data_IF_344221232611
#
_entry.id   IF_344221232611
#
_cell.length_a   1.000
_cell.length_b   1.000
_cell.length_c   1.000
_cell.angle_alpha   90.00
_cell.angle_beta   90.00
_cell.angle_gamma   90.00
#
_symmetry.space_group_name_H-M   'P 1'
#
loop_
_entity.id
_entity.type
_entity.pdbx_description
1 polymer ?
#
# COMPACT_ATOMS: atom_id res chain seq x y z
N UNK A 1 2.98 4.46 -13.35
CA UNK A 1 2.91 5.67 -13.68
C UNK A 1 4.03 6.80 -12.74
N UNK A 2 3.91 6.95 -11.38
CA UNK A 2 4.94 8.00 -10.95
C UNK A 2 6.31 7.15 -11.30
N UNK A 3 7.05 6.08 -11.58
CA UNK A 3 8.34 5.62 -11.89
C UNK A 3 8.31 6.49 -13.39
N UNK A 4 7.64 5.86 -14.09
CA UNK A 4 7.45 7.08 -15.66
C UNK A 4 7.92 8.43 -15.36
N UNK A 5 6.99 8.73 -14.27
CA UNK A 5 7.25 10.42 -14.59
C UNK A 5 8.75 10.86 -13.65
N UNK A 6 9.30 10.19 -12.33
CA UNK A 6 10.50 10.44 -12.63
C UNK A 6 12.00 10.34 -13.35
N UNK A 7 11.89 9.37 -14.16
CA UNK A 7 12.63 8.67 -15.71
C UNK A 7 12.50 10.26 -16.25
N UNK A 8 11.45 10.97 -16.98
CA UNK A 8 10.65 11.63 -17.57
C UNK A 8 11.51 12.72 -17.13
N UNK A 9 11.44 13.35 -15.56
CA UNK A 9 11.80 14.51 -14.41
C UNK A 9 13.88 14.13 -14.73
N UNK A 10 13.88 13.15 -14.70
CA UNK A 10 15.66 13.09 -14.63
C UNK A 10 16.19 13.52 -15.93
N UNK A 11 14.93 12.83 -17.07
CA UNK A 11 15.62 12.92 -18.41
C UNK A 11 15.48 14.63 -19.28
N UNK A 12 14.54 15.04 -18.32
CA UNK A 12 14.19 16.66 -19.22
C UNK A 12 14.97 17.40 -18.05
N UNK A 13 15.28 17.36 -17.20
CA UNK A 13 16.43 17.93 -15.98
C UNK A 13 17.84 17.69 -16.66
N UNK A 14 18.32 16.79 -17.16
CA UNK A 14 19.72 16.72 -17.37
C UNK A 14 19.63 17.47 -19.13
N UNK A 15 18.70 17.15 -19.51
CA UNK A 15 18.63 18.05 -21.18
C UNK A 15 18.23 19.48 -20.79
N UNK A 16 18.01 19.94 -19.90
CA UNK A 16 17.87 21.34 -19.37
C UNK A 16 19.74 21.95 -18.82
N UNK A 17 20.37 21.08 -18.49
CA UNK A 17 21.66 21.25 -17.47
C UNK A 17 22.55 20.87 -18.76
N UNK A 18 22.54 20.36 -19.70
CA UNK A 18 23.52 20.00 -20.78
C UNK A 18 22.95 21.38 -21.58
N UNK A 19 22.00 22.10 -21.94
CA UNK A 19 22.08 23.50 -22.76
C UNK A 19 22.13 24.30 -22.26
N UNK A 20 22.26 24.41 -20.69
CA UNK A 20 22.88 25.83 -20.44
C UNK A 20 23.91 25.70 -19.76
N UNK A 21 24.68 24.95 -19.55
CA UNK A 21 26.43 24.84 -19.18
C UNK A 21 26.05 25.04 -18.20
N UNK A 22 26.88 24.96 -17.38
CA UNK A 22 27.34 25.13 -15.76
C UNK A 22 26.93 26.53 -15.30
N UNK A 23 26.09 26.43 -14.21
CA UNK A 23 25.31 27.96 -13.15
C UNK A 23 26.57 28.87 -12.78
N UNK A 24 25.96 30.07 -13.46
CA UNK A 24 26.79 30.95 -13.00
C UNK A 24 27.18 31.04 -12.35
N UNK A 25 28.64 31.73 -11.58
CA UNK A 25 29.50 31.37 -10.10
C UNK A 25 28.49 32.64 -9.35
N UNK A 26 28.49 33.76 -10.18
CA UNK A 26 27.66 35.19 -9.80
C UNK A 26 26.44 35.43 -10.34
N UNK A 27 25.36 34.94 -9.59
CA UNK A 27 23.45 34.87 -9.27
C UNK A 27 23.32 36.24 -7.92
N UNK A 28 22.71 36.80 -8.16
CA UNK A 28 21.80 37.27 -7.11
C UNK A 28 21.04 36.19 -6.20
N UNK A 29 21.80 36.09 -4.82
CA UNK A 29 21.41 34.96 -4.07
C UNK A 29 19.85 34.83 -3.86
N UNK A 30 18.85 35.91 -3.84
CA UNK A 30 17.33 36.01 -3.79
C UNK A 30 16.74 34.82 -5.40
N UNK A 31 17.53 35.65 -6.03
CA UNK A 31 16.97 34.84 -7.82
C UNK A 31 17.66 33.04 -7.56
N UNK A 32 18.73 32.99 -7.38
CA UNK A 32 19.11 31.77 -7.10
C UNK A 32 18.36 31.01 -6.47
N UNK A 33 17.74 31.05 -5.33
CA UNK A 33 16.96 30.15 -3.89
C UNK A 33 15.42 30.66 -4.91
N UNK A 34 14.97 31.24 -5.15
CA UNK A 34 13.44 31.20 -5.87
C UNK A 34 13.54 30.26 -7.21
N UNK A 35 14.70 30.36 -7.71
CA UNK A 35 14.51 29.60 -9.09
C UNK A 35 14.73 28.03 -8.70
N UNK A 36 15.35 27.70 -7.35
CA UNK A 36 15.33 26.24 -6.75
C UNK A 36 13.93 25.50 -6.35
N UNK A 37 13.05 26.79 -5.54
CA UNK A 37 11.72 26.75 -4.97
C UNK A 37 10.40 26.47 -6.20
N UNK A 38 11.17 27.24 -7.39
CA UNK A 38 10.15 27.40 -8.56
C UNK A 38 10.67 26.22 -9.33
N UNK A 39 11.05 25.16 -9.69
CA UNK A 39 11.33 24.26 -9.95
C UNK A 39 9.87 23.60 -10.70
N UNK A 40 9.22 23.20 -11.98
CA UNK A 40 8.04 22.40 -11.95
C UNK A 40 8.70 21.25 -11.73
N UNK A 41 9.44 20.39 -11.70
CA UNK A 41 9.76 18.84 -11.74
C UNK A 41 9.43 18.86 -9.86
N UNK A 42 10.10 19.76 -8.99
CA UNK A 42 9.58 19.23 -7.96
C UNK A 42 8.24 19.62 -7.17
N UNK A 43 7.71 20.79 -7.58
CA UNK A 43 6.63 21.08 -7.50
C UNK A 43 5.64 20.05 -7.51
N UNK A 44 5.28 19.26 -9.02
CA UNK A 44 4.82 18.32 -9.71
C UNK A 44 4.74 16.80 -8.68
N UNK A 45 6.61 16.54 -8.30
CA UNK A 45 6.83 15.67 -7.45
C UNK A 45 6.26 15.65 -6.12
N UNK A 46 6.18 16.97 -5.43
CA UNK A 46 5.59 17.10 -4.33
C UNK A 46 3.61 16.90 -4.32
N UNK A 47 3.42 17.44 -5.47
CA UNK A 47 2.08 16.93 -5.60
C UNK A 47 1.23 15.41 -5.80
N UNK A 48 2.43 14.48 -6.49
CA UNK A 48 2.22 13.12 -6.33
C UNK A 48 2.72 12.57 -5.23
N UNK A 49 3.74 12.83 -4.81
CA UNK A 49 3.78 12.18 -3.36
C UNK A 49 2.85 12.59 -2.16
N UNK A 50 2.47 13.93 -2.06
CA UNK A 50 0.94 14.13 -1.33
C UNK A 50 -0.01 13.15 -1.92
N UNK A 51 -0.31 13.02 -2.78
CA UNK A 51 -1.70 11.98 -3.31
C UNK A 51 -0.95 10.38 -2.89
N UNK A 52 0.45 9.93 -2.77
CA UNK A 52 0.59 8.52 -2.28
C UNK A 52 0.35 8.70 -0.54
N UNK A 53 0.04 10.07 0.44
CA UNK A 53 -0.44 9.52 1.81
C UNK A 53 -1.72 9.70 1.94
N UNK A 54 -2.49 10.21 0.63
CA UNK A 54 -3.63 10.07 0.85
C UNK A 54 -4.42 8.50 0.20
N UNK A 55 -3.70 7.69 -0.21
CA UNK A 55 -3.80 6.25 -0.83
C UNK A 55 -2.83 5.31 0.05
N UNK A 56 -1.83 5.11 -0.04
CA UNK A 56 -0.69 5.12 1.29
C UNK A 56 0.59 5.52 1.80
N UNK A 57 0.41 5.55 3.01
CA UNK A 57 1.42 6.64 3.87
C UNK A 57 3.22 6.33 3.87
N UNK A 58 3.05 4.61 3.61
CA UNK A 58 4.07 3.95 2.83
C UNK A 58 4.66 4.17 1.75
N UNK A 59 3.63 4.71 0.38
CA UNK A 59 4.30 5.03 -0.84
C UNK A 59 5.07 6.23 -0.61
N UNK A 60 4.39 7.06 0.26
CA UNK A 60 5.13 8.70 -0.02
C UNK A 60 6.41 8.24 0.74
N UNK A 61 7.02 7.76 1.62
CA UNK A 61 8.34 7.14 2.08
C UNK A 61 9.23 6.44 1.02
N UNK A 62 8.66 5.53 1.01
CA UNK A 62 9.15 5.13 0.02
C UNK A 62 9.72 5.54 -1.57
N UNK A 63 8.63 6.10 -2.11
CA UNK A 63 8.95 7.34 -3.44
C UNK A 63 9.30 8.72 -3.13
N UNK A 64 9.93 9.10 -1.61
CA UNK A 64 10.56 10.23 -1.45
C UNK A 64 12.05 9.93 -1.60
N UNK A 65 12.06 8.95 -1.15
CA UNK A 65 13.42 8.21 -1.29
C UNK A 65 14.20 8.18 -2.36
N UNK A 66 13.09 7.39 -3.35
CA UNK A 66 13.78 6.99 -5.07
C UNK A 66 13.78 8.61 -5.49
N UNK A 67 12.79 9.80 -5.59
CA UNK A 67 13.10 11.16 -5.82
C UNK A 67 13.70 12.36 -5.33
N UNK A 68 14.09 11.35 -3.73
CA UNK A 68 15.49 12.10 -3.19
C UNK A 68 16.69 11.94 -4.15
N UNK A 69 17.05 10.52 -4.52
CA UNK A 69 17.91 10.12 -5.49
C UNK A 69 18.34 10.49 -6.94
N UNK A 70 16.97 10.69 -7.34
CA UNK A 70 16.92 11.57 -8.69
C UNK A 70 17.38 12.83 -8.43
N UNK A 71 17.18 13.56 -7.25
CA UNK A 71 17.37 15.11 -6.98
C UNK A 71 18.62 15.27 -6.76
N UNK A 72 18.95 14.60 -6.39
CA UNK A 72 20.76 14.36 -5.92
C UNK A 72 21.63 13.72 -7.25
N UNK A 73 21.15 12.86 -7.89
CA UNK A 73 22.53 13.15 -9.15
C UNK A 73 22.21 14.13 -9.70
N UNK A 74 20.96 14.73 -10.07
CA UNK A 74 20.53 15.84 -11.11
C UNK A 74 21.49 16.93 -10.54
N UNK A 75 21.56 17.17 -8.90
CA UNK A 75 21.79 18.10 -8.50
C UNK A 75 23.62 17.71 -8.14
N UNK A 76 24.40 16.93 -8.49
CA UNK A 76 25.30 16.21 -8.61
C UNK A 76 26.05 16.56 -9.96
N UNK A 77 25.47 16.40 -10.71
CA UNK A 77 25.76 16.97 -12.36
C UNK A 77 25.50 18.66 -12.72
N UNK A 78 24.69 18.89 -12.22
CA UNK A 78 24.53 20.43 -12.36
C UNK A 78 25.43 21.34 -11.73
N UNK A 79 25.56 20.93 -10.30
CA UNK A 79 26.61 21.65 -10.06
C UNK A 79 28.27 21.31 -9.75
N UNK A 80 28.31 20.53 -10.41
CA UNK A 80 29.94 19.85 -11.07
C UNK A 80 30.56 19.44 -9.73
N UNK A 81 29.96 18.54 -8.92
CA UNK A 81 30.25 17.88 -7.49
C UNK A 81 30.73 19.29 -6.40
N UNK A 82 30.50 20.58 -6.71
CA UNK A 82 30.55 21.34 -5.46
C UNK A 82 29.56 21.10 -4.36
N UNK A 83 30.30 20.12 -3.32
CA UNK A 83 29.25 19.91 -2.38
C UNK A 83 28.42 20.80 -1.66
N UNK A 84 29.32 21.92 -0.99
CA UNK A 84 27.78 22.64 -0.34
C UNK A 84 26.71 22.76 -0.66
N UNK A 85 26.91 22.72 -1.98
CA UNK A 85 26.18 23.43 -2.81
C UNK A 85 25.12 22.19 -3.46
N UNK A 86 25.58 20.98 -3.49
CA UNK A 86 24.66 19.80 -3.83
C UNK A 86 23.75 19.38 -2.49
N UNK A 87 24.84 19.54 -1.28
CA UNK A 87 23.78 19.70 0.07
C UNK A 87 22.37 20.49 0.44
N UNK A 88 22.97 21.51 0.32
CA UNK A 88 22.45 22.71 0.23
C UNK A 88 21.00 22.64 -0.46
N UNK A 89 21.13 22.34 -1.82
CA UNK A 89 19.87 22.48 -2.64
C UNK A 89 19.10 21.39 -2.43
N UNK A 90 19.88 20.10 -2.45
CA UNK A 90 19.09 19.05 -2.49
C UNK A 90 18.25 18.63 -1.20
N UNK A 91 19.00 19.61 -0.05
CA UNK A 91 18.14 19.81 1.26
C UNK A 91 16.74 20.00 1.13
N UNK A 92 17.42 21.73 0.78
CA UNK A 92 15.72 22.84 0.45
C UNK A 92 14.91 22.08 -0.29
N UNK A 93 14.93 21.46 -1.09
CA UNK A 93 14.36 20.68 -2.35
C UNK A 93 13.60 19.52 -1.94
N UNK A 94 14.18 19.16 -1.02
CA UNK A 94 13.68 17.92 -0.31
C UNK A 94 12.85 18.56 1.17
N UNK A 95 12.81 19.39 1.48
CA UNK A 95 12.46 20.15 2.70
C UNK A 95 11.14 20.70 1.79
N UNK A 96 11.21 21.40 0.63
CA UNK A 96 10.14 21.56 -0.47
C UNK A 96 9.12 20.40 -0.49
N UNK A 97 9.53 19.06 -1.03
CA UNK A 97 8.64 18.18 -1.28
C UNK A 97 7.87 17.64 -0.22
N UNK A 98 8.56 17.93 1.14
CA UNK A 98 7.80 17.33 2.43
C UNK A 98 7.03 18.42 2.72
N UNK A 99 7.05 19.35 3.10
CA UNK A 99 6.36 20.95 3.11
C UNK A 99 4.98 20.60 2.25
N UNK A 100 5.20 20.85 0.75
CA UNK A 100 3.98 21.08 -0.41
C UNK A 100 2.98 19.63 -0.17
N UNK A 101 3.95 18.32 0.09
CA UNK A 101 3.33 17.14 0.01
C UNK A 101 2.43 17.18 1.31
N UNK A 102 2.70 17.63 2.12
CA UNK A 102 1.79 18.41 3.79
C UNK A 102 0.45 18.82 3.22
N UNK A 103 0.65 20.13 2.58
CA UNK A 103 -0.46 20.80 1.97
C UNK A 103 -1.56 20.43 1.57
N UNK A 104 -0.93 19.53 0.08
CA UNK A 104 -1.76 18.46 -0.38
C UNK A 104 -2.39 17.76 0.59
N UNK A 105 -2.69 17.11 1.59
CA UNK A 105 -3.01 16.17 2.29
C UNK A 105 -3.56 16.84 3.75
N UNK A 106 -3.37 18.04 3.53
CA UNK A 106 -4.08 18.74 4.78
C UNK A 106 -5.38 18.65 5.13
N UNK A 107 -6.41 18.53 4.44
CA UNK A 107 -7.86 18.47 4.90
C UNK A 107 -7.71 16.83 5.53
N UNK A 108 -7.07 15.86 4.92
CA UNK A 108 -7.06 14.26 5.85
C UNK A 108 -6.21 14.42 7.18
N UNK A 109 -4.92 14.94 7.32
CA UNK A 109 -4.11 14.82 8.18
C UNK A 109 -5.21 15.52 9.65
N UNK A 110 -5.43 16.53 9.20
CA UNK A 110 -6.70 17.97 10.24
C UNK A 110 -7.67 16.83 10.81
N UNK A 111 -8.05 15.63 10.38
CA UNK A 111 -9.19 14.47 10.53
C UNK A 111 -8.91 13.75 10.86
N UNK A 112 -7.84 13.25 10.91
CA UNK A 112 -6.92 11.71 10.95
C UNK A 112 -5.67 11.10 11.84
N UNK A 113 -6.56 10.80 13.05
CA UNK A 113 -5.59 10.25 14.02
C UNK A 113 -4.94 8.64 13.71
N UNK A 114 -3.70 8.84 13.58
CA UNK A 114 -2.38 7.60 13.26
C UNK A 114 -2.53 6.92 14.59
N UNK A 115 -2.43 5.68 14.57
CA UNK A 115 -2.27 4.53 15.44
C UNK A 115 -0.59 4.46 15.79
N UNK A 116 0.18 5.12 14.79
CA UNK A 116 1.56 4.71 14.88
C UNK A 116 2.11 5.69 16.08
N UNK A 117 3.28 4.77 16.50
CA UNK A 117 3.64 5.52 17.74
C UNK A 117 4.91 6.00 17.69
N UNK A 118 6.05 6.27 16.47
CA UNK A 118 7.16 6.48 16.09
C UNK A 118 7.93 5.88 15.86
N UNK A 119 8.80 5.68 15.82
CA UNK A 119 10.15 4.72 14.83
C UNK A 119 10.85 4.22 16.23
N UNK A 120 11.39 3.14 16.25
CA UNK A 120 12.40 2.35 16.99
C UNK A 120 13.26 1.35 16.57
N UNK A 121 14.39 1.27 17.26
CA UNK A 121 15.50 0.44 16.63
C UNK A 121 14.91 -1.30 16.81
N UNK A 122 15.11 -1.87 15.58
CA UNK A 122 15.20 -3.06 15.30
C UNK A 122 16.37 -4.26 16.72
N UNK A 123 15.74 -4.56 17.73
CA UNK A 123 16.11 -5.72 18.23
C UNK A 123 17.10 -7.14 17.86
N UNK A 124 15.46 -7.25 17.32
CA UNK A 124 16.07 -8.93 16.01
C UNK A 124 16.32 -8.65 14.39
N UNK A 125 17.09 -8.94 14.37
CA UNK A 125 17.30 -9.15 12.82
C UNK A 125 17.16 -10.33 11.99
N UNK A 126 17.22 -10.23 11.00
CA UNK A 126 16.89 -11.61 9.63
C UNK A 126 18.33 -12.14 10.30
N UNK A 127 18.90 -13.42 9.82
CA UNK A 127 19.82 -14.14 9.59
C UNK A 127 20.76 -13.55 8.15
N UNK A 128 21.75 -13.78 8.32
CA UNK A 128 22.75 -13.31 6.75
C UNK A 128 22.15 -14.03 5.69
N UNK A 129 22.08 -15.46 5.96
CA UNK A 129 21.35 -16.35 4.77
C UNK A 129 20.13 -16.21 4.34
N UNK A 130 19.19 -15.89 5.12
CA UNK A 130 17.78 -15.75 4.94
C UNK A 130 17.71 -14.51 4.07
N UNK A 131 18.55 -13.36 4.30
CA UNK A 131 18.69 -12.47 3.38
C UNK A 131 19.47 -12.57 1.90
N UNK A 132 20.44 -13.29 2.48
CA UNK A 132 20.94 -13.88 0.85
C UNK A 132 20.07 -14.66 0.21
N UNK A 133 19.57 -15.75 0.27
CA UNK A 133 18.91 -16.30 -0.27
C UNK A 133 17.47 -15.56 -0.76
N UNK A 134 17.10 -14.61 -0.25
CA UNK A 134 15.49 -13.74 -0.53
C UNK A 134 16.36 -12.47 -1.63
N UNK A 135 17.38 -11.96 -1.39
CA UNK A 135 17.65 -10.79 -1.69
C UNK A 135 19.27 -11.03 -2.36
N UNK A 136 20.14 -12.39 -2.91
CA UNK A 136 21.34 -12.04 -3.09
C UNK A 136 21.02 -12.00 -4.74
N UNK A 137 20.25 -12.44 -5.65
CA UNK A 137 20.24 -12.69 -6.41
C UNK A 137 19.84 -10.49 -7.20
N UNK A 138 19.14 -10.54 -6.82
CA UNK A 138 18.54 -9.21 -6.99
C UNK A 138 19.71 -8.26 -6.55
N UNK A 139 20.24 -8.31 -5.60
CA UNK A 139 21.38 -7.44 -5.23
C UNK A 139 22.56 -7.59 -5.86
N UNK A 140 22.94 -8.67 -6.27
CA UNK A 140 24.03 -9.40 -7.36
C UNK A 140 23.73 -8.84 -8.73
N UNK A 141 22.56 -8.80 -9.25
CA UNK A 141 22.15 -8.10 -10.60
C UNK A 141 22.70 -6.86 -10.45
N UNK A 142 22.31 -6.02 -9.25
CA UNK A 142 22.50 -4.75 -9.14
C UNK A 142 23.82 -4.18 -9.40
N UNK A 143 24.42 -4.65 -8.66
CA UNK A 143 25.77 -4.92 -8.38
C UNK A 143 26.72 -4.82 -9.73
N UNK A 144 26.43 -5.76 -10.52
CA UNK A 144 26.78 -5.85 -11.74
C UNK A 144 26.14 -5.13 -12.93
N UNK A 145 25.13 -4.25 -12.99
CA UNK A 145 24.90 -3.44 -13.65
C UNK A 145 25.80 -2.47 -13.27
N UNK A 146 25.86 -1.83 -12.22
CA UNK A 146 26.62 -0.66 -11.70
C UNK A 146 28.07 -0.78 -12.17
N UNK A 147 28.56 -2.13 -12.05
CA UNK A 147 30.14 -2.30 -12.69
C UNK A 147 30.21 -2.61 -14.12
N UNK A 148 28.99 -2.77 -14.48
CA UNK A 148 29.13 -2.60 -16.12
C UNK A 148 29.23 -0.94 -16.49
N UNK A 149 27.89 -0.55 -15.94
CA UNK A 149 28.25 0.92 -16.37
C UNK A 149 28.90 1.74 -16.14
N UNK A 150 29.81 1.47 -15.00
CA UNK A 150 30.52 2.35 -14.51
C UNK A 150 32.06 2.30 -15.26
N UNK A 151 32.81 0.59 -15.40
CA UNK A 151 33.51 0.53 -15.95
C UNK A 151 33.85 0.78 -17.61
N UNK A 152 32.91 0.84 -18.30
CA UNK A 152 32.75 1.32 -19.58
C UNK A 152 32.09 2.76 -19.57
N UNK A 153 32.11 3.50 -18.78
CA UNK A 153 32.06 4.30 -18.65
C UNK A 153 33.34 5.00 -18.16
N UNK A 154 33.90 4.99 -17.38
CA UNK A 154 35.31 5.00 -17.03
C UNK A 154 36.33 5.48 -17.72
N UNK A 155 36.67 4.19 -19.11
CA UNK A 155 37.50 3.60 -19.59
C UNK A 155 37.27 5.19 -20.96
N UNK A 156 36.36 5.65 -20.61
CA UNK A 156 36.09 6.84 -21.50
C UNK A 156 36.50 8.37 -21.55
N UNK A 157 36.68 8.69 -20.07
CA UNK A 157 37.18 9.79 -19.27
C UNK A 157 38.51 10.62 -19.35
N UNK A 158 38.73 11.45 -19.31
CA UNK A 158 39.61 11.94 -19.27
C UNK A 158 40.26 12.46 -17.88
N UNK A 159 39.48 12.60 -17.10
CA UNK A 159 39.41 13.06 -15.73
C UNK A 159 38.38 12.62 -14.77
N UNK A 160 38.50 11.38 -14.10
CA UNK A 160 37.97 11.03 -13.17
C UNK A 160 37.49 11.29 -11.39
N UNK A 161 36.05 11.88 -12.05
CA UNK A 161 35.29 12.69 -11.05
C UNK A 161 34.20 11.63 -11.04
N UNK A 162 33.64 12.23 -10.00
CA UNK A 162 32.13 11.58 -9.66
C UNK A 162 31.34 12.24 -10.36
N UNK A 163 31.49 13.70 -10.30
CA UNK A 163 30.01 14.30 -11.38
C UNK A 163 30.24 14.10 -12.89
N UNK A 164 31.60 13.98 -13.22
CA UNK A 164 31.54 13.55 -15.01
C UNK A 164 31.58 12.06 -15.81
N UNK A 165 31.36 11.33 -14.32
CA UNK A 165 30.82 9.88 -14.49
C UNK A 165 30.04 9.68 -14.76
N UNK A 166 28.80 10.57 -13.46
CA UNK A 166 27.12 10.53 -13.73
C UNK A 166 26.74 11.33 -14.80
N UNK A 167 27.55 12.43 -15.39
CA UNK A 167 27.27 13.19 -16.63
C UNK A 167 27.09 12.23 -17.76
N UNK A 168 28.30 11.90 -17.66
CA UNK A 168 28.94 10.06 -18.95
C UNK A 168 27.90 9.34 -18.85
N UNK A 169 26.97 8.77 -18.23
CA UNK A 169 26.00 7.75 -18.20
C UNK A 169 24.26 8.29 -18.88
N UNK A 170 24.18 7.36 -19.26
CA UNK A 170 22.35 7.39 -20.14
C UNK A 170 21.62 7.74 -18.70
N UNK A 171 20.57 8.39 -19.25
CA UNK A 171 19.13 8.23 -18.11
C UNK A 171 18.82 7.23 -17.66
N UNK A 172 18.94 6.29 -18.91
CA UNK A 172 18.04 4.62 -18.41
C UNK A 172 18.94 4.07 -17.25
N UNK A 173 20.08 4.25 -18.01
CA UNK A 173 21.23 3.79 -16.81
C UNK A 173 21.33 4.40 -15.57
N UNK A 174 21.04 5.48 -15.25
CA UNK A 174 21.12 6.57 -13.60
C UNK A 174 20.01 6.10 -13.35
N UNK A 175 18.99 6.20 -13.41
CA UNK A 175 17.60 5.48 -13.37
C UNK A 175 17.44 4.46 -12.72
N UNK A 176 18.03 3.20 -13.54
CA UNK A 176 18.02 1.60 -12.79
C UNK A 176 19.03 1.66 -11.90
N UNK A 177 20.23 2.12 -12.09
CA UNK A 177 20.74 2.10 -10.43
C UNK A 177 20.15 2.69 -9.38
N UNK A 178 19.76 3.93 -9.67
CA UNK A 178 18.82 4.72 -8.02
C UNK A 178 17.62 3.97 -7.89
N UNK A 179 17.24 3.10 -8.77
CA UNK A 179 16.45 2.55 -8.21
C UNK A 179 16.73 0.86 -7.61
N UNK A 180 17.89 0.57 -8.22
CA UNK A 180 18.26 -0.51 -7.08
C UNK A 180 18.83 -0.35 -5.94
N UNK A 181 20.07 0.77 -5.50
CA UNK A 181 20.40 1.09 -4.86
C UNK A 181 19.01 2.01 -3.59
N UNK A 182 18.10 2.07 -3.80
CA UNK A 182 17.06 2.48 -3.18
C UNK A 182 16.13 0.90 -3.19
N UNK A 183 15.96 0.29 -3.64
CA UNK A 183 15.39 -1.40 -3.11
C UNK A 183 16.45 -2.20 -2.15
N UNK A 184 17.88 -2.08 -2.75
CA UNK A 184 18.95 -2.29 -1.33
C UNK A 184 18.30 -1.97 0.14
N UNK A 185 18.35 -0.30 -0.09
CA UNK A 185 17.74 0.75 1.22
C UNK A 185 16.71 -0.44 2.07
N UNK A 186 15.48 -0.37 0.52
CA UNK A 186 14.18 -0.86 1.84
C UNK A 186 14.53 -2.11 2.33
N UNK A 187 15.72 -2.63 1.72
CA UNK A 187 15.64 -3.99 2.34
C UNK A 187 16.55 -4.36 3.47
N UNK A 188 16.94 -3.10 3.59
CA UNK A 188 18.38 -2.80 4.93
C UNK A 188 17.69 -1.73 6.21
N UNK A 189 16.48 -0.97 5.29
CA UNK A 189 15.90 -0.62 6.33
C UNK A 189 15.34 -0.97 7.65
N UNK A 190 14.51 -1.74 7.28
CA UNK A 190 13.70 -3.02 8.31
C UNK A 190 14.91 -3.56 9.49
N UNK A 191 16.01 -4.20 8.93
CA UNK A 191 17.23 -4.57 9.66
C UNK A 191 17.40 -3.13 10.82
N UNK A 192 17.05 -1.94 10.65
CA UNK A 192 17.94 -1.00 11.58
C UNK A 192 16.83 -0.64 12.31
N UNK A 193 15.45 0.08 11.70
CA UNK A 193 14.69 0.52 12.65
C UNK A 193 13.19 -0.21 11.89
N UNK A 194 12.52 0.07 12.81
CA UNK A 194 10.67 -0.28 11.99
C UNK A 194 9.97 0.84 13.02
N UNK A 195 8.54 1.27 12.49
CA UNK A 195 7.64 1.98 12.96
C UNK A 195 6.77 1.23 14.00
N UNK A 196 6.64 2.12 15.25
CA UNK A 196 5.97 1.08 16.25
C UNK A 196 4.17 0.85 15.99
N UNK A 197 3.55 -0.15 15.90
CA UNK A 197 2.21 -0.35 15.58
C UNK A 197 1.79 -1.23 16.81
N UNK A 198 1.03 -1.70 16.18
CA UNK A 198 0.26 -2.86 17.75
C UNK A 198 0.79 -4.48 17.43
N UNK A 199 1.64 -4.41 16.53
CA UNK A 199 2.42 -5.76 16.30
C UNK A 199 3.63 -6.01 16.93
N UNK A 200 3.94 -4.91 18.02
CA UNK A 200 4.98 -4.42 19.12
C UNK A 200 5.57 -5.64 20.05
N UNK A 201 4.68 -6.33 20.26
CA UNK A 201 4.37 -7.50 21.28
C UNK A 201 4.47 -9.06 20.40
N UNK A 202 5.41 -8.73 19.88
CA UNK A 202 6.51 -10.32 19.29
C UNK A 202 6.47 -10.21 17.72
N UNK A 203 6.11 -9.29 16.90
CA UNK A 203 6.33 -9.35 15.63
C UNK A 203 6.98 -7.43 14.93
N UNK A 204 7.42 -7.34 16.19
CA UNK A 204 7.63 -5.56 16.19
C UNK A 204 8.20 -5.24 14.63
N UNK A 205 8.33 -5.92 14.01
CA UNK A 205 8.88 -4.86 13.04
C UNK A 205 8.48 -5.46 11.51
N UNK A 206 7.60 -6.67 11.43
CA UNK A 206 6.84 -7.45 10.56
C UNK A 206 6.16 -6.65 9.74
N UNK A 207 5.31 -5.77 10.11
CA UNK A 207 4.46 -4.72 9.07
C UNK A 207 5.70 -3.63 8.06
N UNK A 208 6.75 -3.49 8.72
CA UNK A 208 7.14 -2.61 8.18
C UNK A 208 8.61 -3.06 7.42
N UNK A 209 8.72 -4.17 7.59
CA UNK A 209 9.44 -5.28 6.55
C UNK A 209 8.63 -5.77 5.54
N UNK A 210 7.47 -5.84 5.85
CA UNK A 210 6.45 -6.14 4.53
C UNK A 210 6.14 -5.30 3.86
N UNK A 211 5.67 -4.02 4.32
CA UNK A 211 5.57 -2.73 3.36
C UNK A 211 6.73 -3.06 2.60
N UNK A 212 8.26 -2.64 2.93
CA UNK A 212 9.35 -2.20 2.90
C UNK A 212 9.90 -3.06 1.55
N UNK A 213 9.74 -4.48 1.69
CA UNK A 213 10.55 -5.49 1.07
C UNK A 213 9.61 -5.83 0.14
N UNK A 214 8.09 -5.61 -0.20
CA UNK A 214 7.22 -5.26 -1.25
C UNK A 214 7.79 -4.36 -1.92
N UNK A 215 7.87 -3.22 -1.91
CA UNK A 215 8.21 -1.85 -2.76
C UNK A 215 9.81 -2.66 -3.33
N UNK A 216 10.89 -2.68 -2.69
CA UNK A 216 11.78 -3.77 -2.86
C UNK A 216 11.90 -4.34 -4.12
N UNK A 217 11.15 -5.17 -3.79
CA UNK A 217 10.99 -6.25 -4.71
C UNK A 217 10.31 -5.99 -6.08
N UNK A 218 9.50 -4.67 -6.19
CA UNK A 218 9.05 -4.22 -7.45
C UNK A 218 10.42 -3.52 -8.31
N UNK A 219 11.15 -2.53 -7.56
CA UNK A 219 12.21 -1.40 -7.77
C UNK A 219 13.46 -2.86 -8.56
N UNK A 220 13.57 -3.54 -7.62
CA UNK A 220 14.64 -4.95 -7.96
C UNK A 220 13.71 -5.35 -9.66
N UNK A 221 12.53 -6.04 -9.19
CA UNK A 221 12.28 -5.95 -10.53
C UNK A 221 12.27 -5.61 -11.60
N UNK A 222 12.00 -3.95 -11.84
CA UNK A 222 12.05 -3.44 -12.60
C UNK A 222 13.83 -3.45 -13.10
N UNK A 223 14.73 -2.83 -12.25
CA UNK A 223 16.19 -2.90 -12.04
C UNK A 223 16.84 -3.97 -12.50
N UNK A 224 16.06 -5.70 -12.01
CA UNK A 224 16.64 -6.41 -13.01
C UNK A 224 15.98 -6.81 -14.45
N UNK A 225 14.92 -6.61 -14.86
CA UNK A 225 14.55 -6.46 -16.36
C UNK A 225 15.65 -6.11 -17.16
N UNK A 226 15.56 -4.32 -16.52
CA UNK A 226 16.68 -3.10 -17.34
C UNK A 226 18.01 -3.73 -17.66
N UNK A 227 18.59 -4.41 -16.42
CA UNK A 227 20.15 -4.68 -16.19
C UNK A 227 20.24 -5.55 -16.86
N UNK A 228 19.44 -7.19 -16.80
CA UNK A 228 19.95 -8.12 -17.92
C UNK A 228 19.79 -7.78 -19.32
N UNK A 229 18.51 -6.88 -19.66
CA UNK A 229 18.78 -6.19 -21.27
C UNK A 229 20.02 -5.64 -21.26
N UNK A 230 20.05 -4.52 -20.50
CA UNK A 230 21.37 -3.85 -20.84
C UNK A 230 22.67 -4.71 -21.03
N UNK A 231 22.71 -5.48 -19.80
CA UNK A 231 24.38 -6.54 -19.68
C UNK A 231 24.39 -7.25 -21.26
N UNK A 232 23.44 -7.99 -21.41
CA UNK A 232 23.50 -9.05 -22.26
C UNK A 232 23.64 -8.39 -23.55
N UNK A 233 23.01 -7.01 -23.76
CA UNK A 233 22.95 -6.46 -25.54
C UNK A 233 23.52 -5.56 -25.26
N UNK A 234 23.53 -4.66 -24.64
CA UNK A 234 24.55 -3.38 -24.74
C UNK A 234 25.70 -3.73 -24.34
N UNK A 235 26.02 -4.19 -23.16
CA UNK A 235 27.64 -4.82 -22.47
C UNK A 235 28.31 -5.02 -23.88
N UNK A 236 29.52 -4.95 -23.96
CA UNK A 236 31.04 -5.33 -24.51
C UNK A 236 31.68 -6.52 -23.59
N UNK A 237 31.52 -6.47 -22.46
CA UNK A 237 32.49 -6.95 -21.54
C UNK A 237 31.91 -8.31 -21.39
N UNK A 238 32.75 -9.69 -21.79
CA UNK A 238 32.05 -10.76 -22.12
C UNK A 238 31.98 -11.70 -20.62
N UNK A 239 32.65 -11.41 -19.34
CA UNK A 239 32.36 -11.41 -18.63
C UNK A 239 30.78 -11.18 -17.91
N UNK A 240 30.95 -9.77 -17.96
CA UNK A 240 29.03 -9.06 -17.50
C UNK A 240 27.73 -10.06 -18.29
N UNK A 241 28.07 -10.21 -19.50
CA UNK A 241 27.05 -10.96 -20.45
C UNK A 241 27.29 -12.32 -19.90
N UNK A 242 28.10 -13.28 -19.62
CA UNK A 242 28.01 -14.72 -19.29
C UNK A 242 27.45 -14.90 -17.49
N UNK A 243 28.07 -13.46 -16.62
CA UNK A 243 27.02 -14.04 -15.71
C UNK A 243 25.52 -13.32 -15.33
N UNK A 244 25.64 -12.40 -16.31
CA UNK A 244 24.16 -11.82 -16.69
C UNK A 244 23.55 -13.03 -17.35
N UNK A 245 23.82 -13.79 -18.17
CA UNK A 245 23.08 -15.52 -18.87
C UNK A 245 22.72 -16.46 -17.85
N UNK A 246 23.90 -16.21 -16.69
CA UNK A 246 23.16 -17.54 -15.59
C UNK A 246 22.64 -16.90 -14.45
N UNK A 247 22.33 -15.04 -14.38
CA UNK A 247 21.35 -14.29 -13.65
C UNK A 247 20.13 -14.70 -14.12
N UNK A 248 20.00 -14.41 -15.44
CA UNK A 248 18.71 -15.02 -16.27
C UNK A 248 18.02 -16.12 -16.30
N UNK A 249 19.09 -17.46 -16.08
CA UNK A 249 18.60 -18.81 -16.06
C UNK A 249 18.27 -18.82 -14.72
N UNK A 250 18.70 -18.28 -13.30
CA UNK A 250 18.20 -18.69 -12.28
C UNK A 250 17.04 -17.86 -11.91
N UNK A 251 16.84 -16.54 -12.57
CA UNK A 251 15.73 -15.52 -12.58
C UNK A 251 14.57 -16.76 -13.27
N UNK A 252 15.27 -17.29 -14.24
CA UNK A 252 13.71 -18.17 -14.84
C UNK A 252 13.70 -19.25 -14.41
N UNK A 253 14.17 -19.96 -13.46
CA UNK A 253 14.12 -20.88 -12.50
C UNK A 253 13.20 -20.46 -11.52
N UNK A 254 13.26 -19.32 -11.07
CA UNK A 254 12.28 -18.72 -9.78
C UNK A 254 10.59 -18.56 -10.67
N UNK A 255 10.76 -18.27 -11.68
CA UNK A 255 9.04 -18.52 -12.26
C UNK A 255 8.33 -19.58 -12.12
N UNK A 256 9.24 -21.05 -11.65
CA UNK A 256 8.03 -22.29 -11.52
C UNK A 256 7.91 -22.24 -10.29
N UNK A 257 8.14 -21.03 -9.54
CA UNK A 257 7.77 -21.06 -7.78
C UNK A 257 6.43 -20.59 -8.28
N UNK A 258 5.74 -19.38 -9.05
CA UNK A 258 4.40 -18.94 -9.19
C UNK A 258 3.54 -20.15 -9.53
N UNK A 259 3.84 -21.07 -9.89
CA UNK A 259 2.80 -22.36 -10.61
C UNK A 259 2.69 -23.11 -9.60
N UNK A 260 3.79 -23.73 -8.31
CA UNK A 260 3.42 -24.00 -7.08
C UNK A 260 2.78 -23.67 -6.48
N UNK A 261 3.00 -22.48 -6.28
CA UNK A 261 2.48 -21.31 -4.85
C UNK A 261 0.93 -21.37 -5.65
N UNK A 262 0.74 -21.36 -6.86
CA UNK A 262 -1.00 -21.14 -7.12
C UNK A 262 -1.75 -22.28 -6.81
N UNK A 263 -0.94 -23.79 -7.38
CA UNK A 263 -1.48 -24.66 -7.26
C UNK A 263 -1.89 -25.03 -5.70
N UNK A 264 -0.56 -24.93 -4.94
CA UNK A 264 -0.75 -25.00 -3.74
C UNK A 264 -1.79 -24.28 -2.72
N UNK A 265 -2.36 -23.11 -3.12
CA UNK A 265 -3.50 -22.56 -2.01
C UNK A 265 -4.88 -22.66 -2.62
N UNK A 266 -4.81 -22.75 -4.37
CA UNK A 266 -5.95 -22.66 -5.28
C UNK A 266 -6.77 -23.93 -5.65
N UNK A 267 -5.70 -24.87 -5.80
CA UNK A 267 -5.70 -26.36 -6.48
C UNK A 267 -5.38 -26.23 -7.88
N UNK A 268 -6.32 -26.69 -8.80
CA UNK A 268 -5.79 -26.69 -10.20
C UNK A 268 -6.95 -25.80 -10.46
N UNK A 269 -6.46 -24.53 -10.70
CA UNK A 269 -7.27 -23.75 -11.12
C UNK A 269 -7.17 -23.42 -12.67
N UNK A 270 -6.56 -24.52 -13.19
CA UNK A 270 -6.22 -24.77 -14.90
C UNK A 270 -7.16 -25.45 -15.41
N UNK A 271 -8.24 -25.97 -14.81
CA UNK A 271 -9.43 -26.96 -14.99
C UNK A 271 -10.22 -26.11 -15.60
N UNK A 272 -10.24 -25.23 -16.61
CA UNK A 272 -11.35 -24.45 -16.85
C UNK A 272 -13.04 -24.82 -16.93
N UNK A 273 -13.31 -26.68 -17.09
CA UNK A 273 -14.14 -27.33 -16.63
C UNK A 273 -15.09 -26.90 -14.91
N UNK A 274 -14.00 -26.73 -14.28
CA UNK A 274 -14.51 -26.37 -12.95
C UNK A 274 -14.33 -24.73 -12.15
N UNK A 275 -14.19 -23.98 -13.53
CA UNK A 275 -14.20 -22.59 -13.24
C UNK A 275 -15.32 -21.96 -13.21
N UNK A 276 -15.94 -21.47 -11.90
CA UNK A 276 -16.66 -20.62 -11.66
C UNK A 276 -17.48 -19.38 -11.55
N UNK A 277 -16.03 -18.77 -12.50
CA UNK A 277 -16.22 -17.16 -12.78
C UNK A 277 -15.09 -16.65 -11.76
N UNK A 278 -15.52 -14.92 -11.82
CA UNK A 278 -14.66 -13.96 -10.91
C UNK A 278 -15.69 -13.82 -10.04
N UNK A 279 -17.15 -13.65 -9.41
CA UNK A 279 -17.82 -13.74 -8.25
C UNK A 279 -17.60 -14.27 -7.28
N UNK A 280 -16.72 -13.05 -6.50
CA UNK A 280 -16.22 -13.29 -5.54
C UNK A 280 -17.35 -13.50 -3.92
N UNK A 281 -18.45 -13.42 -4.38
CA UNK A 281 -19.60 -13.56 -3.36
C UNK A 281 -20.07 -15.27 -3.23
N UNK A 282 -19.81 -16.23 -4.49
CA UNK A 282 -19.87 -17.55 -4.59
C UNK A 282 -19.77 -18.52 -3.53
N UNK A 283 -18.69 -17.95 -2.49
CA UNK A 283 -18.83 -18.45 -0.67
C UNK A 283 -20.13 -18.22 -0.02
N UNK A 284 -20.82 -17.47 0.05
CA UNK A 284 -22.09 -17.24 0.48
C UNK A 284 -22.52 -18.61 1.03
N UNK A 285 -23.11 -19.25 -0.55
CA UNK A 285 -23.66 -20.41 -0.65
C UNK A 285 -23.07 -22.20 -0.11
N UNK A 286 -21.44 -21.58 -0.09
CA UNK A 286 -21.13 -22.60 0.88
C UNK A 286 -20.94 -22.69 2.14
N UNK A 287 -20.69 -21.33 2.77
CA UNK A 287 -19.89 -21.10 4.20
C UNK A 287 -21.39 -20.71 4.56
N UNK A 288 -22.31 -19.77 4.17
CA UNK A 288 -23.19 -19.19 5.01
C UNK A 288 -24.68 -19.34 4.61
N UNK A 289 -25.17 -21.05 3.86
CA UNK A 289 -26.31 -21.48 2.92
C UNK A 289 -27.56 -20.94 3.94
N UNK A 290 -27.60 -20.61 4.95
CA UNK A 290 -28.81 -19.93 5.56
C UNK A 290 -29.25 -18.32 4.83
N UNK A 291 -27.89 -17.97 4.85
CA UNK A 291 -28.64 -16.62 4.68
C UNK A 291 -27.83 -15.84 3.50
N UNK A 292 -27.71 -16.90 2.72
CA UNK A 292 -27.60 -16.21 0.95
C UNK A 292 -28.62 -15.98 0.12
N UNK A 293 -29.81 -16.23 0.73
CA UNK A 293 -31.02 -16.12 0.12
C UNK A 293 -31.59 -14.77 0.55
N UNK A 294 -31.50 -14.54 1.64
CA UNK A 294 -31.92 -13.28 2.40
C UNK A 294 -30.81 -12.05 1.95
N UNK A 295 -29.57 -12.31 1.77
CA UNK A 295 -28.14 -11.29 1.26
C UNK A 295 -28.44 -10.99 0.10
N UNK A 296 -28.76 -11.87 -0.79
CA UNK A 296 -29.76 -11.92 -2.01
C UNK A 296 -30.30 -10.99 -2.42
N UNK A 297 -31.46 -11.24 -1.86
CA UNK A 297 -32.97 -10.61 -1.66
C UNK A 297 -32.84 -8.79 -1.29
N UNK A 298 -31.61 -8.53 -0.39
CA UNK A 298 -31.57 -7.34 -0.19
C UNK A 298 -30.80 -6.64 -1.18
N UNK A 299 -29.63 -6.93 -1.82
CA UNK A 299 -29.16 -6.64 -2.96
C UNK A 299 -29.80 -6.27 -3.81
N UNK A 300 -31.02 -7.07 -4.57
CA UNK A 300 -31.50 -6.80 -5.24
C UNK A 300 -32.69 -5.84 -5.56
N UNK A 301 -33.80 -6.13 -3.88
CA UNK A 301 -34.79 -5.01 -3.56
C UNK A 301 -34.21 -3.60 -2.76
N UNK A 302 -33.45 -4.08 -2.16
CA UNK A 302 -32.96 -2.43 -1.53
C UNK A 302 -32.04 -1.44 -2.76
N UNK A 303 -32.50 -0.21 -2.25
CA UNK A 303 -31.76 0.98 -3.27
C UNK A 303 -31.44 2.18 -2.27
N UNK A 304 -31.07 2.87 -2.95
CA UNK A 304 -29.82 4.02 -1.87
C UNK A 304 -29.08 3.13 -0.93
N UNK A 305 -28.81 3.36 0.35
CA UNK A 305 -27.95 3.06 1.21
C UNK A 305 -28.57 3.10 2.43
N UNK A 306 -29.61 2.41 3.15
CA UNK A 306 -30.28 2.28 4.44
C UNK A 306 -29.41 1.29 5.24
N UNK A 307 -29.62 2.24 6.62
CA UNK A 307 -28.63 1.07 7.41
C UNK A 307 -29.15 -0.02 7.74
N UNK A 308 -28.46 -1.46 7.74
CA UNK A 308 -29.12 -2.65 7.73
C UNK A 308 -28.21 -3.16 9.00
N UNK A 309 -29.25 -3.51 10.14
CA UNK A 309 -28.64 -4.16 11.37
C UNK A 309 -27.88 -5.40 11.38
N UNK A 310 -27.30 -6.08 11.52
CA UNK A 310 -26.33 -7.45 11.17
C UNK A 310 -25.91 -7.43 12.82
N UNK A 311 -25.42 -8.67 13.50
CA UNK A 311 -24.80 -8.98 14.45
C UNK A 311 -22.68 -8.67 14.63
N UNK A 312 -22.50 -8.12 15.05
CA UNK A 312 -21.28 -7.73 14.84
C UNK A 312 -20.56 -8.75 15.82
N UNK A 313 -19.08 -8.87 15.72
CA UNK A 313 -17.99 -9.45 15.63
C UNK A 313 -16.48 -9.22 15.61
N UNK A 314 -15.65 -10.28 16.01
CA UNK A 314 -14.45 -10.00 15.59
C UNK A 314 -14.23 -9.88 14.07
N UNK A 315 -12.44 -9.12 13.90
CA UNK A 315 -12.14 -9.16 12.38
C UNK A 315 -11.83 -10.67 11.92
N UNK A 316 -11.79 -10.97 10.36
CA UNK A 316 -11.94 -12.28 9.46
C UNK A 316 -12.83 -13.16 10.11
N UNK A 317 -13.59 -12.76 10.48
CA UNK A 317 -14.88 -13.54 10.92
C UNK A 317 -16.24 -13.75 10.08
N UNK A 318 -16.91 -14.42 10.33
CA UNK A 318 -18.21 -15.02 9.70
C UNK A 318 -19.19 -13.47 9.70
N UNK A 319 -18.76 -12.72 10.91
CA UNK A 319 -19.65 -11.45 11.12
C UNK A 319 -19.51 -10.20 9.67
N UNK A 320 -20.51 -9.36 9.71
CA UNK A 320 -20.46 -8.56 8.43
C UNK A 320 -20.32 -9.04 7.29
N UNK A 321 -20.80 -10.22 7.01
CA UNK A 321 -21.33 -10.85 5.96
C UNK A 321 -22.23 -9.75 5.19
N UNK A 322 -23.20 -8.92 6.10
CA UNK A 322 -24.41 -8.56 4.82
C UNK A 322 -24.11 -7.87 4.71
N UNK A 323 -23.51 -6.73 5.09
CA UNK A 323 -23.18 -5.19 4.76
C UNK A 323 -21.78 -5.40 3.98
N UNK A 324 -20.81 -5.89 4.18
CA UNK A 324 -19.68 -6.47 2.98
C UNK A 324 -20.48 -7.48 1.59
N UNK A 325 -21.27 -7.88 1.46
CA UNK A 325 -21.73 -8.91 0.52
C UNK A 325 -22.57 -7.45 -0.06
N UNK A 326 -23.97 -6.42 0.43
CA UNK A 326 -24.58 -5.77 -0.08
C UNK A 326 -24.20 -4.54 -0.49
N UNK A 327 -23.29 -3.84 0.30
CA UNK A 327 -22.55 -2.61 0.28
C UNK A 327 -23.45 -1.85 1.31
N UNK A 328 -24.49 -2.15 1.92
CA UNK A 328 -24.92 -1.36 2.81
C UNK A 328 -24.24 -0.76 4.00
N UNK A 329 -24.80 -0.07 4.86
CA UNK A 329 -24.51 0.09 6.18
C UNK A 329 -24.35 -0.42 7.17
N UNK A 330 -23.61 -0.36 8.19
CA UNK A 330 -24.74 -1.32 9.30
C UNK A 330 -24.09 -0.76 10.60
N UNK A 331 -24.37 -0.61 11.65
CA UNK A 331 -23.97 0.40 12.75
C UNK A 331 -22.84 0.10 12.94
N UNK A 332 -22.12 -1.29 13.15
CA UNK A 332 -20.88 -1.35 13.97
C UNK A 332 -20.24 -2.79 12.97
N UNK A 333 -19.12 -2.41 11.86
CA UNK A 333 -17.91 -3.07 11.40
C UNK A 333 -17.28 -3.93 12.50
N UNK A 334 -16.17 -4.80 11.88
CA UNK A 334 -15.44 -5.51 12.73
C UNK A 334 -14.19 -4.70 13.89
N UNK A 335 -15.11 -5.34 14.53
CA UNK A 335 -14.40 -4.33 16.25
C UNK A 335 -12.51 -4.08 15.87
N UNK A 336 -11.96 -4.93 15.81
CA UNK A 336 -10.64 -4.38 15.70
C UNK A 336 -10.56 -3.66 14.49
N UNK A 337 -11.19 -4.30 13.26
CA UNK A 337 -10.59 -2.72 12.02
C UNK A 337 -11.20 -1.39 11.93
N UNK A 338 -12.57 -0.92 13.20
CA UNK A 338 -13.11 -0.45 13.40
C UNK A 338 -12.10 0.52 14.44
N UNK A 339 -12.00 0.08 15.39
CA UNK A 339 -10.88 0.90 16.55
C UNK A 339 -9.44 0.88 15.76
N UNK A 340 -8.94 0.20 14.79
CA UNK A 340 -7.36 0.43 14.27
C UNK A 340 -7.58 1.84 13.54
N UNK A 341 -8.85 1.81 12.68
CA UNK A 341 -8.94 3.25 11.83
C UNK A 341 -9.43 4.86 12.26
N UNK A 342 -10.33 4.38 13.58
CA UNK A 342 -11.04 5.36 14.37
C UNK A 342 -10.40 5.58 15.63
N UNK A 343 -9.69 4.42 16.39
CA UNK A 343 -8.87 5.00 17.91
C UNK A 343 -10.22 5.19 18.80
N UNK A 344 -10.96 5.00 18.58
CA UNK A 344 -12.52 5.77 19.70
C UNK A 344 -13.10 4.34 20.10
N UNK A 345 -12.20 3.85 20.69
CA UNK A 345 -13.02 2.40 21.94
C UNK A 345 -14.17 3.27 22.29
N UNK A 346 -14.48 3.99 23.27
CA UNK A 346 -15.56 3.91 24.16
C UNK A 346 -17.10 4.04 23.06
N UNK A 347 -16.87 4.74 22.05
CA UNK A 347 -17.91 4.58 20.93
C UNK A 347 -17.96 3.29 20.55
N UNK A 348 -17.12 2.74 20.35
CA UNK A 348 -17.42 1.15 19.70
C UNK A 348 -17.41 -0.11 20.43
N UNK A 349 -17.29 0.21 22.01
CA UNK A 349 -18.28 -0.34 22.64
C UNK A 349 -19.39 0.20 23.43
N UNK A 350 -19.62 0.94 23.46
CA UNK A 350 -21.29 1.41 23.15
C UNK A 350 -22.10 1.48 21.99
N UNK A 351 -21.60 1.32 21.03
CA UNK A 351 -21.95 0.23 19.75
C UNK A 351 -22.48 -0.58 20.09
N UNK A 352 -21.17 -1.90 20.50
CA UNK A 352 -21.49 -2.79 20.44
C UNK A 352 -22.47 -3.32 21.35
N UNK A 353 -22.39 -2.78 22.93
CA UNK A 353 -23.41 -3.15 23.79
C UNK A 353 -24.69 -2.96 22.82
N UNK A 354 -24.91 -1.49 22.47
CA UNK A 354 -26.73 -1.28 21.89
C UNK A 354 -26.86 -2.32 20.62
N UNK A 355 -26.34 -2.66 19.83
CA UNK A 355 -26.59 -4.07 19.07
C UNK A 355 -27.01 -5.19 19.61
N UNK A 356 -26.15 -5.55 20.56
CA UNK A 356 -26.67 -6.35 21.77
C UNK A 356 -28.09 -6.33 22.71
N UNK A 357 -27.92 -5.29 22.72
CA UNK A 357 -29.62 -4.74 23.55
C UNK A 357 -30.91 -4.71 22.49
N UNK A 358 -30.01 -4.54 21.09
CA UNK A 358 -31.26 -4.58 20.44
C UNK A 358 -31.78 -6.14 19.75
N UNK A 359 -30.72 -6.91 19.80
CA UNK A 359 -31.15 -8.21 19.28
C UNK A 359 -31.71 -8.93 20.77
N UNK A 360 -31.26 -8.63 21.97
CA UNK A 360 -31.83 -9.42 22.99
C UNK A 360 -32.99 -8.45 23.90
N UNK A 361 -33.13 -7.17 24.14
CA UNK A 361 -33.82 -6.80 24.90
C UNK A 361 -35.50 -7.36 24.93
N UNK A 362 -35.96 -7.55 26.30
CA UNK A 362 -37.73 -7.51 26.25
C UNK A 362 -38.68 -6.61 25.93
N UNK A 363 -37.32 -5.17 26.21
CA UNK A 363 -38.32 -3.86 26.42
C UNK A 363 -38.48 -2.81 24.63
N UNK A 364 -39.48 -3.25 24.02
CA UNK A 364 -39.53 -2.64 22.57
C UNK A 364 -39.36 -1.28 23.09
N UNK A 365 -39.46 -0.16 23.91
CA UNK A 365 -38.82 1.21 24.00
C UNK A 365 -37.90 1.30 24.11
N UNK A 366 -36.87 1.05 24.38
CA UNK A 366 -35.59 0.68 24.43
C UNK A 366 -34.89 0.39 22.86
N UNK A 367 -35.77 -0.61 22.74
CA UNK A 367 -34.71 -1.08 21.17
C UNK A 367 -35.33 -0.22 20.43
N UNK A 368 -36.37 0.86 19.79
CA UNK A 368 -36.95 1.71 19.01
C UNK A 368 -36.36 3.03 19.06
N UNK A 369 -35.75 3.20 20.55
CA UNK A 369 -35.09 4.41 20.82
C UNK A 369 -33.42 3.81 20.00
N UNK A 370 -33.14 3.40 20.11
CA UNK A 370 -31.46 2.53 19.19
C UNK A 370 -31.72 2.35 18.08
N UNK A 371 -32.99 2.01 17.42
CA UNK A 371 -33.15 1.72 15.75
C UNK A 371 -33.06 3.71 15.46
N UNK A 372 -33.64 4.36 16.26
CA UNK A 372 -33.88 5.57 15.83
C UNK A 372 -32.71 6.30 16.07
N UNK A 373 -31.65 6.09 17.21
CA UNK A 373 -30.47 6.90 17.63
C UNK A 373 -29.35 6.02 15.81
N UNK A 374 -29.44 4.84 15.52
CA UNK A 374 -28.67 4.62 14.21
C UNK A 374 -28.98 4.47 13.29
N UNK A 375 -30.50 5.05 13.13
CA UNK A 375 -31.10 5.16 11.94
C UNK A 375 -31.04 3.83 11.04
N UNK A 376 -31.83 3.05 11.84
CA UNK A 376 -31.85 1.38 11.32
C UNK A 376 -32.93 1.34 10.54
N UNK A 377 -32.58 1.11 8.76
CA UNK A 377 -33.95 0.78 8.51
C UNK A 377 -34.19 -0.51 8.12
N UNK A 378 -33.28 -1.55 8.30
CA UNK A 378 -33.49 -3.03 8.41
C UNK A 378 -32.71 -3.91 9.27
N UNK A 379 -33.30 -4.99 10.15
CA UNK A 379 -33.17 -5.72 10.97
C UNK A 379 -32.84 -6.96 10.49
N UNK A 380 -31.54 -7.69 10.24
CA UNK A 380 -31.05 -8.74 9.68
C UNK A 380 -31.33 -9.89 10.86
N UNK A 381 -32.26 -11.13 10.76
CA UNK A 381 -31.91 -12.10 11.65
C UNK A 381 -31.82 -13.34 11.01
N UNK A 382 -30.29 -13.75 10.84
CA UNK A 382 -30.00 -15.05 10.18
C UNK A 382 -28.94 -16.09 11.18
N UNK A 383 -28.03 -16.85 10.40
CA UNK A 383 -27.50 -17.81 11.13
C UNK A 383 -26.48 -17.10 12.31
N UNK A 384 -25.90 -16.37 11.95
CA UNK A 384 -24.59 -15.57 12.92
C UNK A 384 -25.69 -14.95 13.78
N UNK A 385 -26.60 -14.52 13.90
CA UNK A 385 -27.38 -13.68 14.65
C UNK A 385 -28.37 -14.73 15.94
N UNK A 386 -28.53 -16.10 15.00
CA UNK A 386 -29.06 -16.98 16.11
C UNK A 386 -27.64 -17.53 16.92
N UNK A 387 -26.57 -17.68 16.44
CA UNK A 387 -25.79 -18.62 16.72
C UNK A 387 -24.93 -17.51 18.08
N UNK A 388 -24.94 -16.32 17.57
CA UNK A 388 -24.29 -15.57 18.98
C UNK A 388 -25.25 -14.95 19.97
N UNK A 389 -26.77 -14.97 19.54
CA UNK A 389 -27.49 -13.98 20.84
C UNK A 389 -28.21 -15.43 21.45
N UNK A 390 -28.31 -16.88 20.55
CA UNK A 390 -28.96 -18.48 21.38
C UNK A 390 -30.42 -17.98 21.57
N UNK A 391 -30.56 -18.13 22.71
CA UNK A 391 -31.87 -17.93 23.71
C UNK A 391 -32.12 -16.93 24.50
N UNK A 392 -31.28 -15.96 23.78
CA UNK A 392 -31.48 -14.52 24.47
C UNK A 392 -32.02 -13.36 23.14
N UNK A 393 -31.83 -14.36 21.97
CA UNK A 393 -32.59 -13.20 20.99
C UNK A 393 -34.15 -13.36 21.03
N UNK A 394 -34.47 -12.18 20.84
CA UNK A 394 -35.97 -11.76 21.08
C UNK A 394 -36.72 -11.48 19.90
N UNK A 395 -36.70 -12.88 19.35
CA UNK A 395 -37.52 -12.73 18.02
C UNK A 395 -38.90 -11.46 18.02
N UNK A 396 -39.50 -11.69 19.35
CA UNK A 396 -41.19 -11.10 19.29
C UNK A 396 -40.93 -9.71 19.83
N UNK A 397 -40.12 -9.14 20.33
CA UNK A 397 -39.91 -7.75 20.12
C UNK A 397 -39.45 -7.30 18.73
N UNK A 398 -38.03 -8.02 18.21
CA UNK A 398 -37.57 -7.98 16.74
C UNK A 398 -39.00 -7.73 15.77
N UNK A 399 -40.13 -8.60 15.57
CA UNK A 399 -40.76 -8.89 14.63
C UNK A 399 -42.02 -7.66 14.57
N UNK A 400 -42.14 -7.25 16.31
CA UNK A 400 -43.10 -6.18 16.62
C UNK A 400 -42.70 -4.59 16.28
N UNK A 401 -40.89 -4.57 15.76
CA UNK A 401 -40.79 -3.40 15.04
C UNK A 401 -41.41 -3.05 13.51
N UNK A 402 -41.40 -3.65 13.04
CA UNK A 402 -41.97 -3.26 11.48
C UNK A 402 -42.69 -4.73 10.83
N UNK A 403 -42.63 -4.70 9.62
CA UNK A 403 -43.30 -5.85 8.88
C UNK A 403 -41.62 -6.62 8.45
N UNK A 404 -42.10 -7.88 8.26
CA UNK A 404 -40.96 -9.26 7.93
C UNK A 404 -41.31 -8.73 6.33
N UNK A 405 -40.28 -8.72 5.59
CA UNK A 405 -39.78 -8.30 4.21
C UNK A 405 -39.15 -9.40 3.29
N UNK A 406 -38.87 -10.19 3.96
CA UNK A 406 -38.00 -11.52 3.40
C UNK A 406 -38.32 -12.37 4.92
N UNK A 407 -38.64 -13.79 4.48
CA UNK A 407 -38.58 -14.98 5.29
C UNK A 407 -37.89 -16.37 4.59
N UNK A 408 -37.13 -16.71 4.89
CA UNK A 408 -36.69 -18.36 4.46
C UNK A 408 -37.28 -19.42 5.65
N UNK A 409 -38.25 -20.31 4.81
CA UNK A 409 -38.73 -21.08 5.95
C UNK A 409 -37.78 -22.27 6.19
N UNK A 410 -36.66 -22.78 5.49
CA UNK A 410 -36.07 -23.82 5.74
C UNK A 410 -34.94 -23.40 6.38
N UNK A 411 -34.24 -22.29 6.54
CA UNK A 411 -32.71 -21.86 7.05
C UNK A 411 -33.48 -21.01 8.56
N UNK A 412 -34.73 -20.22 8.49
CA UNK A 412 -35.75 -19.49 9.11
C UNK A 412 -34.84 -17.64 9.36
N UNK A 413 -34.07 -17.88 8.86
CA UNK A 413 -33.48 -16.35 8.28
C UNK A 413 -34.73 -15.41 7.56
N UNK A 414 -34.67 -14.30 8.51
CA UNK A 414 -35.95 -13.87 7.95
C UNK A 414 -35.32 -11.83 8.15
N UNK A 415 -35.90 -11.08 7.32
CA UNK A 415 -35.69 -9.50 7.43
C UNK A 415 -37.06 -8.80 8.05
N UNK A 416 -36.55 -8.00 8.59
CA UNK A 416 -37.39 -6.74 9.44
C UNK A 416 -37.12 -5.39 8.64
N UNK A 417 -38.14 -4.87 8.24
CA UNK A 417 -38.17 -3.49 7.93
C UNK A 417 -38.67 -2.84 8.97
N UNK A 418 -38.22 -2.09 9.25
CA UNK A 418 -38.36 -1.22 10.68
C UNK A 418 -39.43 0.26 10.05
N UNK A 419 -40.39 0.15 10.61
CA UNK A 419 -41.43 1.30 10.24
C UNK A 419 -40.98 2.37 11.10
N UNK A 420 -40.58 3.71 10.65
CA UNK A 420 -40.12 4.79 10.57
C UNK A 420 -41.43 5.64 11.03
N UNK A 421 -41.80 6.35 12.39
CA UNK A 421 -42.71 7.15 13.13
C UNK A 421 -42.32 8.09 12.48
#
# INVERSE_FOLDING_TARGET
MFVTFLVGMLYAWLKMIRKRGPEPEKQERSVFWLRQLLMPHILLASVFLGMFQWTNYWDFVIYFVVTGGVVLIANIIRFEGKIIRILAVTIVQAVEIIGLSYLVILPFTLKFDTMVQGVALAQHHSLWYQLLILWGLPVLLTVLLILSVITEKMRGLKHKSLYRLLEAITVPDLFAVIMGLCAIGLVLIPELVYVRDIYENGNARANTMFKLTYQAYILFGMTMGYGIYRMLVISRQKIIRILSGVGLFVLLWTVGYFGNAVHSWFGDVWKVSEYQGLDATTFLEQDFPQDASAIRWLKQNIKGSPVVLEANGDSYTGYERVSASTGLPTVLGWYVHEWLWRNNVPDLNEKSADIQTIYTSTDAETVKKLISRYDISYIFIGGQEKEKYGTELNDSVLQSLGSIVFEDDMSGTYIVKVEQD
#
